data_IF_899172197890
#
_entry.id   IF_899172197890
#
_cell.length_a   1.000
_cell.length_b   1.000
_cell.length_c   1.000
_cell.angle_alpha   90.00
_cell.angle_beta   90.00
_cell.angle_gamma   90.00
#
_symmetry.space_group_name_H-M   'P 1'
#
loop_
_entity.id
_entity.type
_entity.pdbx_description
1 polymer ?
#
# COMPACT_ATOMS: atom_id res chain seq x y z
N UNK A 1 -23.46 -9.77 51.74
CA UNK A 1 -23.06 -9.52 50.61
C UNK A 1 -22.03 -8.54 50.74
N UNK A 2 -20.52 -8.79 50.75
CA UNK A 2 -19.24 -8.07 51.65
C UNK A 2 -18.98 -7.03 50.37
N UNK A 3 -19.30 -5.64 50.23
CA UNK A 3 -18.23 -4.94 49.83
C UNK A 3 -17.22 -4.89 49.17
N UNK A 4 -17.16 -4.69 47.70
CA UNK A 4 -15.72 -4.94 47.44
C UNK A 4 -15.08 -3.83 47.54
N UNK A 5 -14.41 -3.67 48.24
CA UNK A 5 -13.21 -2.49 48.45
C UNK A 5 -12.23 -2.10 47.33
N UNK A 6 -13.02 -1.69 46.29
CA UNK A 6 -12.45 -0.39 45.48
C UNK A 6 -11.33 0.16 45.77
N UNK A 7 -10.05 -0.18 45.34
CA UNK A 7 -8.67 0.27 45.85
C UNK A 7 -9.04 1.84 46.71
N UNK A 8 -8.91 2.05 48.08
CA UNK A 8 -8.54 3.51 48.35
C UNK A 8 -8.12 4.47 47.73
N UNK A 9 -9.06 5.08 47.46
CA UNK A 9 -8.76 7.10 46.95
C UNK A 9 -7.69 7.36 46.85
N UNK A 10 -6.90 7.29 47.99
CA UNK A 10 -4.93 7.31 47.91
C UNK A 10 -3.99 6.29 46.70
N UNK A 11 -4.41 5.32 46.66
CA UNK A 11 -4.03 4.05 45.54
C UNK A 11 -4.20 5.05 44.40
N UNK A 12 -5.64 5.12 43.78
CA UNK A 12 -5.67 5.56 42.96
C UNK A 12 -4.87 7.01 42.23
N UNK A 13 -4.78 7.93 43.63
CA UNK A 13 -4.12 8.88 43.18
C UNK A 13 -2.46 9.05 43.42
N UNK A 14 -1.71 8.04 44.33
CA UNK A 14 -0.35 7.74 43.83
C UNK A 14 -0.37 6.99 42.41
N UNK A 15 -1.16 5.91 42.17
CA UNK A 15 -1.52 5.81 40.76
C UNK A 15 -1.31 6.45 39.68
N UNK A 16 -2.01 7.62 39.50
CA UNK A 16 -2.64 9.03 38.79
C UNK A 16 -1.24 9.95 38.78
N UNK A 17 -0.57 10.20 39.94
CA UNK A 17 0.88 11.06 40.05
C UNK A 17 1.90 9.86 39.34
N UNK A 18 1.80 9.00 39.45
CA UNK A 18 3.11 8.09 38.79
C UNK A 18 2.88 8.41 37.24
N UNK A 19 1.05 8.02 36.57
CA UNK A 19 1.20 8.31 35.45
C UNK A 19 1.35 9.53 34.35
N UNK A 20 1.42 10.38 35.44
CA UNK A 20 1.27 12.21 35.40
C UNK A 20 3.05 12.53 34.86
N UNK A 21 4.32 11.62 35.88
CA UNK A 21 5.19 11.59 36.12
C UNK A 21 5.98 10.96 34.49
N UNK A 22 5.02 9.39 34.14
CA UNK A 22 5.57 8.50 33.30
C UNK A 22 5.34 9.75 32.01
N UNK A 23 4.20 10.51 32.12
CA UNK A 23 4.18 11.05 31.06
C UNK A 23 4.84 12.45 30.35
N UNK A 24 5.17 13.16 31.89
CA UNK A 24 6.06 14.05 31.54
C UNK A 24 6.92 13.93 31.52
N UNK A 25 7.69 12.65 31.96
CA UNK A 25 8.84 11.89 31.00
C UNK A 25 9.01 11.61 29.63
N UNK A 26 7.84 11.24 28.89
CA UNK A 26 7.91 11.26 27.87
C UNK A 26 8.21 12.01 26.86
N UNK A 27 7.48 13.14 27.40
CA UNK A 27 7.33 15.37 27.13
C UNK A 27 9.02 15.32 26.95
N UNK A 28 9.40 15.21 27.81
CA UNK A 28 10.70 16.02 28.34
C UNK A 28 11.68 15.01 27.47
N UNK A 29 11.68 13.95 27.47
CA UNK A 29 12.63 13.05 26.28
C UNK A 29 12.67 13.51 24.62
N UNK A 30 11.53 13.42 24.56
CA UNK A 30 11.57 15.20 23.21
C UNK A 30 12.25 15.94 23.08
N UNK A 31 12.70 16.39 24.13
CA UNK A 31 13.50 17.89 24.22
C UNK A 31 15.33 17.25 24.56
N UNK A 32 15.37 15.95 24.49
CA UNK A 32 16.49 15.54 24.84
C UNK A 32 17.14 14.92 23.86
N UNK A 33 18.52 15.01 23.16
CA UNK A 33 19.00 13.97 22.15
C UNK A 33 19.60 13.37 22.80
N UNK A 34 18.73 12.06 22.89
CA UNK A 34 19.36 10.61 23.56
C UNK A 34 19.38 9.60 22.77
N UNK A 35 19.53 10.54 21.19
CA UNK A 35 20.16 9.47 19.94
C UNK A 35 19.15 7.90 20.18
N UNK A 36 19.69 6.64 19.44
CA UNK A 36 19.00 5.55 19.89
C UNK A 36 18.19 5.24 21.32
N UNK A 37 18.62 5.54 22.07
CA UNK A 37 18.27 5.00 23.44
C UNK A 37 16.54 5.93 23.05
N UNK A 38 16.58 7.21 23.04
CA UNK A 38 15.54 7.87 23.17
C UNK A 38 14.28 6.61 22.69
N UNK A 39 14.30 5.80 21.61
CA UNK A 39 13.02 4.46 21.29
C UNK A 39 13.01 4.20 22.33
N UNK A 40 14.22 3.39 23.09
CA UNK A 40 14.07 1.57 23.92
C UNK A 40 13.21 2.81 25.33
N UNK A 41 13.81 3.74 25.51
CA UNK A 41 13.07 4.72 26.73
C UNK A 41 11.65 4.68 26.88
N UNK A 42 11.15 4.96 25.16
CA UNK A 42 9.62 5.38 25.24
C UNK A 42 8.79 4.40 24.92
N UNK A 43 9.42 3.35 24.58
CA UNK A 43 8.92 2.06 24.75
C UNK A 43 8.54 1.65 26.01
N UNK A 44 9.69 1.45 27.04
CA UNK A 44 9.52 1.00 28.27
C UNK A 44 8.83 1.68 28.99
N UNK A 45 8.72 3.28 28.97
CA UNK A 45 7.78 3.79 29.57
C UNK A 45 6.49 3.77 29.14
N UNK A 46 6.16 3.55 27.81
CA UNK A 46 4.31 3.54 27.29
C UNK A 46 4.10 1.97 27.81
N UNK A 47 5.04 1.20 27.99
CA UNK A 47 4.58 -0.40 28.47
C UNK A 47 4.37 -0.33 29.92
N UNK A 48 4.77 0.62 30.69
CA UNK A 48 5.25 1.15 31.91
C UNK A 48 3.38 1.66 32.49
N UNK A 49 3.25 2.70 31.29
CA UNK A 49 2.20 2.94 31.52
C UNK A 49 0.63 2.25 31.24
N UNK A 50 0.99 1.17 29.98
CA UNK A 50 0.10 0.52 29.89
C UNK A 50 -0.51 -0.56 30.88
N UNK A 51 0.46 -1.26 31.54
CA UNK A 51 0.42 -2.27 32.84
C UNK A 51 0.03 -1.09 34.04
N UNK A 52 0.12 -0.09 34.32
CA UNK A 52 -0.50 0.26 35.56
C UNK A 52 -2.20 1.09 35.36
N UNK A 53 -2.19 1.27 33.77
CA UNK A 53 -3.66 1.79 33.67
C UNK A 53 -4.47 0.22 33.72
N UNK A 54 -4.06 -0.92 33.14
CA UNK A 54 -4.78 -1.76 32.82
C UNK A 54 -4.92 -2.69 34.37
N UNK A 55 -4.16 -2.85 35.05
CA UNK A 55 -4.00 -3.28 36.15
C UNK A 55 -5.18 -2.62 37.47
N UNK A 56 -5.00 -0.80 37.14
CA UNK A 56 -5.38 0.01 38.56
C UNK A 56 -6.58 0.49 38.03
N UNK A 57 -6.65 1.07 36.62
CA UNK A 57 -8.09 2.25 36.31
C UNK A 57 -9.16 1.16 35.57
N UNK A 58 -8.86 -0.36 34.83
CA UNK A 58 -9.42 -0.76 34.32
C UNK A 58 -9.70 -2.10 35.69
N UNK A 59 -9.33 -1.87 36.62
CA UNK A 59 -9.18 -3.00 37.78
C UNK A 59 -9.01 -4.35 37.50
N UNK A 60 -8.14 -4.46 36.46
CA UNK A 60 -7.77 -6.21 35.92
C UNK A 60 -7.25 -7.00 36.89
N UNK A 61 -6.72 -6.20 38.19
CA UNK A 61 -5.94 -6.81 39.52
C UNK A 61 -7.38 -7.61 40.19
N UNK A 62 -8.41 -6.44 40.25
CA UNK A 62 -9.51 -7.10 41.67
C UNK A 62 -10.49 -7.53 40.98
N UNK A 63 -10.77 -7.98 39.52
CA UNK A 63 -11.42 -8.73 38.79
C UNK A 63 -10.90 -10.32 38.77
N UNK A 64 -11.83 -11.15 38.80
CA UNK A 64 -12.00 -12.46 39.17
C UNK A 64 -11.54 -13.06 37.58
N UNK A 65 -10.55 -13.92 37.70
CA UNK A 65 -9.57 -15.06 36.79
C UNK A 65 -10.30 -15.01 35.49
N UNK A 66 -11.50 -15.14 35.16
CA UNK A 66 -12.58 -15.48 34.12
C UNK A 66 -12.27 -13.96 33.28
N UNK A 67 -12.27 -12.84 33.38
CA UNK A 67 -12.37 -11.51 33.42
C UNK A 67 -10.88 -11.32 32.77
N UNK A 68 -9.42 -11.59 33.22
CA UNK A 68 -8.59 -11.37 33.14
C UNK A 68 -8.49 -12.16 31.69
N UNK A 69 -8.76 -13.78 31.61
CA UNK A 69 -8.32 -14.50 30.07
C UNK A 69 -9.09 -13.61 29.34
N UNK A 70 -10.02 -13.44 29.30
CA UNK A 70 -10.60 -12.76 28.20
C UNK A 70 -9.75 -10.91 28.05
N UNK A 71 -9.56 -10.21 28.61
CA UNK A 71 -8.66 -9.71 28.69
C UNK A 71 -7.50 -9.86 27.55
N UNK A 72 -6.61 -10.49 28.02
CA UNK A 72 -5.37 -11.55 27.77
C UNK A 72 -5.83 -12.06 25.74
N UNK A 73 -6.54 -12.62 26.03
CA UNK A 73 -6.90 -12.95 24.59
C UNK A 73 -7.39 -11.73 23.41
N UNK A 74 -7.86 -10.92 24.03
CA UNK A 74 -8.19 -9.63 23.30
C UNK A 74 -6.53 -9.03 22.79
N UNK A 75 -5.76 -9.28 23.78
CA UNK A 75 -4.87 -8.63 23.49
C UNK A 75 -3.89 -9.59 22.32
N UNK A 76 -3.78 -10.91 22.85
CA UNK A 76 -2.98 -11.59 21.71
C UNK A 76 -3.78 -11.54 20.45
N UNK A 77 -5.28 -11.83 20.18
CA UNK A 77 -5.90 -11.10 18.70
C UNK A 77 -4.75 -10.20 18.12
N UNK A 78 -4.57 -8.90 18.92
CA UNK A 78 -4.75 -7.61 18.62
C UNK A 78 -2.99 -7.59 17.76
N UNK A 79 -2.21 -8.03 18.41
CA UNK A 79 -0.94 -8.08 18.75
C UNK A 79 -0.94 -9.43 17.32
N UNK A 80 -1.92 -10.39 17.18
CA UNK A 80 -1.71 -11.31 15.55
C UNK A 80 -2.08 -10.76 14.92
N UNK A 81 -3.39 -9.54 14.68
CA UNK A 81 -3.61 -8.85 13.92
C UNK A 81 -2.53 -8.21 13.36
N UNK A 82 -1.42 -7.57 14.33
CA UNK A 82 -1.14 -6.18 14.14
C UNK A 82 0.70 -6.90 13.04
N UNK A 83 0.41 -8.55 13.75
CA UNK A 83 1.76 -8.73 13.12
C UNK A 83 1.36 -9.37 11.34
N UNK A 84 0.20 -10.15 11.55
CA UNK A 84 0.12 -10.54 9.95
C UNK A 84 -0.47 -9.04 9.05
N UNK A 85 -0.94 -7.75 9.36
CA UNK A 85 -0.87 -6.49 9.24
C UNK A 85 0.65 -6.14 8.20
N UNK A 86 1.74 -6.23 9.42
CA UNK A 86 3.11 -5.79 9.24
C UNK A 86 4.02 -6.77 8.00
N UNK A 87 3.52 -8.37 8.51
CA UNK A 87 3.47 -9.58 7.54
C UNK A 87 3.35 -9.23 5.75
N UNK A 88 2.07 -8.54 6.25
CA UNK A 88 1.64 -8.43 4.49
C UNK A 88 2.23 -7.06 4.29
N UNK A 89 2.46 -5.88 4.94
CA UNK A 89 3.49 -5.23 4.59
C UNK A 89 4.54 -5.37 3.95
N UNK A 90 5.40 -6.10 4.83
CA UNK A 90 6.75 -6.87 4.58
C UNK A 90 7.13 -7.36 3.15
N UNK A 91 6.04 -8.14 2.91
CA UNK A 91 5.82 -8.98 1.65
C UNK A 91 4.77 -8.53 0.16
N UNK A 92 4.55 -7.12 0.55
CA UNK A 92 4.24 -5.84 -1.07
C UNK A 92 5.55 -6.01 -1.23
N UNK A 93 5.91 -6.55 -2.54
CA UNK A 93 6.85 -6.61 -3.38
C UNK A 93 6.79 -4.92 -3.68
N UNK A 94 8.09 -4.42 -3.27
CA UNK A 94 8.75 -3.12 -3.27
C UNK A 94 8.56 -2.70 -4.66
N UNK A 95 7.71 -1.14 -5.57
CA UNK A 95 7.95 -0.30 -6.07
C UNK A 95 9.14 -1.17 -7.27
N UNK A 96 9.05 -1.43 -8.16
CA UNK A 96 10.29 -1.91 -8.65
C UNK A 96 11.34 -0.45 -8.85
N UNK A 97 12.65 -1.20 -8.34
CA UNK A 97 13.55 -0.20 -8.21
C UNK A 97 13.89 0.77 -9.54
N UNK A 98 14.06 2.52 -9.35
CA UNK A 98 14.20 2.73 -10.26
C UNK A 98 15.21 2.66 -11.40
N UNK A 99 16.14 2.01 -11.30
CA UNK A 99 17.44 1.66 -12.09
C UNK A 99 16.64 0.15 -13.08
N UNK A 100 15.42 -0.52 -12.76
CA UNK A 100 14.51 -1.03 -13.46
C UNK A 100 13.46 0.09 -14.46
N UNK A 101 12.89 1.26 -13.73
CA UNK A 101 12.14 2.23 -14.33
C UNK A 101 12.98 2.92 -15.74
N UNK A 102 14.49 2.82 -15.23
CA UNK A 102 15.34 3.34 -16.12
C UNK A 102 15.28 2.69 -17.50
N UNK A 103 15.33 1.24 -17.41
CA UNK A 103 15.46 0.98 -18.34
C UNK A 103 13.95 0.25 -18.62
N UNK A 104 12.78 0.52 -18.43
CA UNK A 104 11.77 0.24 -19.13
C UNK A 104 11.38 1.79 -19.94
N UNK A 105 11.80 3.25 -19.19
CA UNK A 105 11.32 4.57 -19.61
C UNK A 105 12.76 4.89 -19.27
N UNK A 106 13.33 5.45 -20.75
CA UNK A 106 14.19 6.44 -20.65
C UNK A 106 13.45 7.76 -20.41
N UNK A 107 13.81 8.99 -19.47
CA UNK A 107 13.29 9.49 -19.08
C UNK A 107 12.07 10.04 -17.63
N UNK A 108 12.17 9.27 -16.95
CA UNK A 108 11.29 9.63 -16.05
C UNK A 108 12.03 9.25 -14.75
N UNK A 109 12.61 10.45 -13.91
CA UNK A 109 13.77 10.68 -13.07
C UNK A 109 13.28 10.37 -11.61
N UNK A 110 13.60 9.75 -10.57
CA UNK A 110 13.13 9.01 -9.76
C UNK A 110 12.50 10.09 -8.47
N UNK A 111 12.87 11.29 -8.46
CA UNK A 111 12.59 12.59 -7.78
C UNK A 111 11.05 12.65 -7.26
N UNK A 112 9.62 11.79 -7.57
CA UNK A 112 8.85 12.52 -7.41
C UNK A 112 8.16 11.17 -7.08
N UNK A 113 8.74 10.65 -5.86
CA UNK A 113 7.89 8.99 -5.33
C UNK A 113 7.74 9.51 -3.62
N UNK A 114 7.68 10.46 -3.30
CA UNK A 114 7.27 10.84 -1.63
C UNK A 114 6.72 11.54 -1.49
N UNK A 115 5.58 11.95 -2.31
CA UNK A 115 4.11 12.64 -2.31
C UNK A 115 2.99 11.43 -2.25
N UNK A 116 2.64 10.86 -1.50
CA UNK A 116 1.17 10.33 -1.56
C UNK A 116 0.37 11.75 -1.30
N UNK A 117 -0.66 11.94 -2.58
CA UNK A 117 -1.60 12.60 -1.97
C UNK A 117 -2.86 11.55 -1.19
N UNK A 118 -3.42 11.88 -0.35
CA UNK A 118 -4.37 11.27 0.28
C UNK A 118 -5.34 11.06 -0.08
N UNK A 119 -6.36 10.05 0.03
CA UNK A 119 -7.66 9.72 -0.73
C UNK A 119 -8.71 10.13 -0.31
N UNK A 120 -8.68 12.13 -0.57
CA UNK A 120 -10.17 12.54 -0.81
C UNK A 120 -9.58 13.83 -1.50
N UNK A 121 -10.38 13.28 -2.83
CA UNK A 121 -10.98 14.85 -3.75
C UNK A 121 -10.97 14.69 -5.12
N UNK A 122 -11.95 13.37 -5.22
CA UNK A 122 -12.85 13.37 -6.10
C UNK A 122 -13.19 14.55 -6.59
N UNK A 123 -13.09 15.97 -7.17
CA UNK A 123 -13.97 16.84 -7.13
C UNK A 123 -14.12 17.01 -8.46
N UNK A 124 -15.67 16.76 -8.74
CA UNK A 124 -15.75 16.68 -9.88
C UNK A 124 -15.56 17.76 -11.30
N UNK A 125 -14.99 17.13 -12.30
CA UNK A 125 -14.74 18.34 -13.31
C UNK A 125 -15.88 18.97 -14.31
N UNK A 126 -16.28 19.96 -13.76
CA UNK A 126 -16.61 21.17 -14.74
C UNK A 126 -16.45 20.92 -15.50
N UNK A 127 -17.49 21.05 -17.15
CA UNK A 127 -16.99 21.52 -18.40
C UNK A 127 -16.75 22.46 -18.56
N UNK A 128 -15.56 23.02 -19.46
CA UNK A 128 -15.40 24.70 -19.21
C UNK A 128 -14.85 24.66 -20.78
N UNK A 129 -15.12 25.02 -21.75
CA UNK A 129 -14.71 24.94 -22.82
C UNK A 129 -13.74 25.59 -23.68
N UNK A 130 -12.25 25.24 -23.19
CA UNK A 130 -11.04 25.95 -23.93
C UNK A 130 -10.43 24.66 -24.42
N UNK A 131 -10.96 24.56 -25.44
CA UNK A 131 -10.05 23.92 -26.88
C UNK A 131 -9.13 24.61 -27.35
N UNK A 132 -7.91 24.84 -26.90
CA UNK A 132 -6.65 25.23 -27.33
C UNK A 132 -5.83 25.99 -26.36
N UNK A 133 -5.14 24.82 -25.77
CA UNK A 133 -2.91 24.79 -25.60
C UNK A 133 -3.49 23.70 -24.25
N UNK A 134 -2.94 22.54 -24.71
CA UNK A 134 -2.35 21.35 -24.44
C UNK A 134 -1.53 20.50 -25.34
N UNK A 135 -0.06 21.60 -24.66
CA UNK A 135 1.09 20.74 -25.04
C UNK A 135 1.00 19.37 -24.79
N UNK A 136 1.71 18.63 -25.75
CA UNK A 136 1.59 17.37 -25.59
C UNK A 136 1.70 16.77 -24.23
N UNK A 137 1.18 16.28 -23.78
CA UNK A 137 0.65 15.53 -22.36
C UNK A 137 2.09 14.32 -22.14
N UNK A 138 3.23 14.68 -22.00
CA UNK A 138 4.13 14.33 -21.34
C UNK A 138 4.27 13.54 -20.19
N UNK A 139 4.59 12.27 -19.54
CA UNK A 139 4.56 11.73 -18.76
C UNK A 139 3.43 11.54 -17.62
N UNK A 140 2.44 11.01 -18.10
CA UNK A 140 1.28 9.79 -17.68
C UNK A 140 2.25 8.77 -16.89
N UNK A 141 2.15 8.80 -15.41
CA UNK A 141 3.28 7.39 -14.20
C UNK A 141 2.30 6.30 -14.78
N UNK A 142 3.30 5.53 -15.21
CA UNK A 142 2.84 4.23 -15.15
C UNK A 142 2.95 3.07 -14.16
N UNK A 143 1.98 2.59 -13.44
CA UNK A 143 1.68 1.83 -12.71
C UNK A 143 1.67 0.50 -12.56
N UNK A 144 3.28 -0.31 -12.54
CA UNK A 144 3.13 -1.82 -12.88
C UNK A 144 2.53 -2.66 -11.51
N UNK A 145 2.60 -1.87 -10.52
CA UNK A 145 1.18 -2.61 -9.17
C UNK A 145 -0.08 -3.06 -9.93
N UNK A 146 -0.40 -1.39 -10.67
CA UNK A 146 -2.56 -1.43 -11.07
C UNK A 146 -1.86 -2.53 -12.33
N UNK A 147 -1.18 -2.17 -13.26
CA UNK A 147 -1.02 -3.28 -14.06
C UNK A 147 -0.81 -4.88 -13.88
N UNK A 148 -0.04 -5.47 -13.16
CA UNK A 148 -0.52 -6.54 -12.48
C UNK A 148 -2.03 -6.80 -11.95
N UNK A 149 -2.44 -6.05 -11.34
CA UNK A 149 -3.86 -6.09 -11.02
C UNK A 149 -4.99 -6.55 -11.99
N UNK A 150 -4.50 -5.79 -13.01
CA UNK A 150 -5.71 -5.69 -14.26
C UNK A 150 -5.18 -6.58 -14.81
N UNK A 151 -3.76 -7.14 -15.11
CA UNK A 151 -3.48 -8.39 -15.84
C UNK A 151 -3.75 -9.91 -15.39
N UNK A 152 -3.76 -9.54 -13.69
CA UNK A 152 -4.46 -10.77 -13.02
C UNK A 152 -5.86 -11.35 -13.26
N UNK A 153 -6.32 -10.05 -13.00
CA UNK A 153 -8.15 -10.31 -13.24
C UNK A 153 -8.74 -9.85 -14.50
N UNK A 154 -8.25 -9.60 -15.36
CA UNK A 154 -8.70 -9.01 -17.02
C UNK A 154 -8.24 -9.77 -18.11
N UNK A 155 -6.53 -9.86 -18.26
CA UNK A 155 -5.69 -10.29 -19.20
C UNK A 155 -5.38 -11.62 -18.90
N UNK A 156 -4.91 -12.06 -17.72
CA UNK A 156 -4.63 -13.67 -17.72
C UNK A 156 -5.17 -14.21 -18.72
N UNK A 157 -6.74 -14.58 -18.22
CA UNK A 157 -7.26 -15.54 -19.30
C UNK A 157 -7.05 -15.90 -20.15
N UNK A 158 -6.98 -14.92 -21.37
CA UNK A 158 -6.26 -15.34 -22.51
C UNK A 158 -4.82 -15.62 -22.68
N UNK A 159 -4.15 -13.93 -22.11
CA UNK A 159 -2.64 -14.32 -22.83
C UNK A 159 -1.85 -14.89 -21.30
N UNK A 160 -2.35 -15.85 -20.35
CA UNK A 160 -1.50 -16.80 -19.28
C UNK A 160 -1.25 -17.87 -20.39
N UNK A 161 -1.92 -18.42 -20.57
CA UNK A 161 -1.39 -19.84 -21.52
C UNK A 161 -2.10 -19.93 -22.81
N UNK A 162 -2.27 -18.03 -23.60
CA UNK A 162 -2.12 -18.34 -25.45
C UNK A 162 -3.64 -18.82 -25.69
N UNK A 163 -4.69 -18.47 -25.06
CA UNK A 163 -6.02 -19.39 -25.37
C UNK A 163 -6.10 -18.41 -27.03
N UNK A 164 -6.78 -18.75 -27.82
CA UNK A 164 -7.27 -18.30 -28.79
C UNK A 164 -6.10 -17.61 -29.78
N UNK A 165 -5.47 -17.78 -29.97
CA UNK A 165 -3.90 -17.79 -30.33
C UNK A 165 -3.66 -16.02 -29.51
N UNK A 166 -4.13 -15.99 -28.39
CA UNK A 166 -3.34 -14.41 -27.92
C UNK A 166 -1.76 -14.99 -27.41
N UNK A 167 -1.27 -13.89 -27.50
CA UNK A 167 0.30 -13.59 -27.49
C UNK A 167 0.71 -14.11 -26.26
N UNK A 168 1.46 -15.15 -25.56
CA UNK A 168 1.56 -15.46 -24.43
C UNK A 168 2.41 -13.89 -23.61
N UNK A 169 1.81 -13.58 -22.70
CA UNK A 169 3.08 -13.16 -21.55
C UNK A 169 4.28 -14.03 -21.11
N UNK A 170 5.53 -13.51 -21.35
CA UNK A 170 6.76 -13.81 -21.51
C UNK A 170 7.18 -14.53 -22.57
N UNK A 171 6.85 -14.86 -23.55
CA UNK A 171 7.38 -14.73 -25.03
C UNK A 171 7.93 -13.53 -25.68
N UNK A 172 9.20 -13.51 -25.37
CA UNK A 172 9.74 -12.44 -25.74
C UNK A 172 9.81 -12.10 -27.37
N UNK A 173 9.77 -13.46 -28.42
CA UNK A 173 9.69 -13.03 -29.98
C UNK A 173 8.12 -12.83 -30.33
N UNK A 174 7.22 -13.30 -29.87
CA UNK A 174 5.67 -12.33 -29.63
C UNK A 174 5.86 -10.71 -29.67
N UNK A 175 6.19 -11.15 -28.41
CA UNK A 175 6.26 -9.11 -28.02
C UNK A 175 6.98 -8.51 -28.38
N UNK A 176 8.38 -8.96 -28.77
CA UNK A 176 9.50 -7.76 -29.64
C UNK A 176 8.90 -7.43 -30.54
N UNK A 177 8.01 -8.13 -31.68
CA UNK A 177 7.59 -7.88 -33.33
C UNK A 177 6.39 -6.89 -33.01
N UNK A 178 6.00 -6.93 -31.51
CA UNK A 178 4.26 -5.77 -31.12
C UNK A 178 4.90 -4.75 -30.64
N UNK A 179 6.04 -4.59 -29.91
CA UNK A 179 6.85 -3.68 -29.00
C UNK A 179 7.54 -2.52 -29.85
N UNK A 180 7.64 -3.00 -31.52
CA UNK A 180 7.75 -2.09 -32.23
C UNK A 180 6.96 -1.03 -33.03
N UNK A 181 5.32 -1.23 -33.03
CA UNK A 181 4.74 -0.42 -32.89
C UNK A 181 4.06 0.62 -32.27
N UNK A 182 4.61 0.86 -31.00
CA UNK A 182 4.72 1.47 -29.89
C UNK A 182 3.25 1.06 -28.62
N UNK A 183 3.79 1.83 -27.73
CA UNK A 183 2.51 1.51 -26.50
C UNK A 183 1.32 2.44 -27.31
N UNK A 184 1.29 3.49 -27.32
CA UNK A 184 -0.07 4.23 -27.77
C UNK A 184 -0.86 2.79 -29.25
N UNK A 185 -0.35 2.64 -29.85
CA UNK A 185 -0.69 1.36 -30.69
C UNK A 185 -1.61 0.30 -30.39
N UNK A 186 -0.53 -0.36 -29.37
CA UNK A 186 -0.71 -1.37 -28.64
C UNK A 186 -2.04 -0.98 -27.59
N UNK A 187 -1.98 -0.32 -26.91
CA UNK A 187 -3.17 0.58 -26.26
C UNK A 187 -4.83 0.93 -26.55
N UNK A 188 -4.14 1.47 -28.12
CA UNK A 188 -5.32 1.63 -29.02
C UNK A 188 -6.21 0.10 -29.88
N UNK A 189 -5.51 -0.23 -29.51
CA UNK A 189 -5.99 -1.87 -29.82
C UNK A 189 -6.50 -2.87 -29.31
N UNK A 190 -5.92 -2.65 -27.28
CA UNK A 190 -6.76 -3.09 -26.58
C UNK A 190 -7.47 -2.28 -26.10
N UNK A 191 -7.57 -1.10 -26.40
CA UNK A 191 -9.04 -0.19 -26.10
C UNK A 191 -10.27 -0.49 -26.83
N UNK A 192 -9.91 -0.61 -28.56
CA UNK A 192 -11.09 -0.81 -29.11
C UNK A 192 -11.19 -2.36 -30.11
N UNK A 193 -10.60 -3.24 -28.91
CA UNK A 193 -10.65 -4.64 -29.63
C UNK A 193 -9.56 -4.78 -30.97
N UNK A 194 -8.95 -6.12 -31.11
CA UNK A 194 -7.95 -6.27 -32.48
C UNK A 194 -8.33 -7.59 -32.55
N UNK A 195 -8.18 -7.81 -33.47
CA UNK A 195 -9.10 -9.72 -33.94
C UNK A 195 -9.65 -10.33 -32.96
N UNK A 196 -9.51 -11.34 -32.20
CA UNK A 196 -9.75 -12.31 -31.03
C UNK A 196 -10.08 -11.52 -29.85
N UNK A 197 -9.19 -10.14 -30.22
CA UNK A 197 -8.90 -9.56 -28.47
C UNK A 197 -10.38 -8.74 -28.38
N UNK A 198 -11.67 -8.59 -27.38
CA UNK A 198 -12.27 -8.00 -27.40
C UNK A 198 -11.89 -6.61 -27.21
N UNK A 199 -12.65 -5.44 -27.38
CA UNK A 199 -12.93 -4.57 -26.84
C UNK A 199 -12.54 -4.37 -24.97
N UNK A 200 -11.50 -3.36 -25.00
CA UNK A 200 -11.05 -3.08 -23.22
C UNK A 200 -10.82 -4.49 -22.52
N UNK A 201 -10.49 -5.91 -23.06
CA UNK A 201 -9.95 -6.96 -22.80
C UNK A 201 -11.00 -7.21 -22.21
N UNK A 202 -12.17 -7.27 -22.22
CA UNK A 202 -13.95 -7.86 -22.06
C UNK A 202 -14.40 -7.03 -20.79
N UNK A 203 -13.49 -6.12 -20.16
CA UNK A 203 -13.94 -5.61 -19.34
C UNK A 203 -14.24 -4.00 -19.03
N UNK A 204 -15.41 -3.56 -19.39
CA UNK A 204 -15.73 -2.69 -19.36
C UNK A 204 -15.53 -0.82 -18.72
N UNK A 205 -15.19 -1.39 -17.06
CA UNK A 205 -14.48 -0.74 -16.25
C UNK A 205 -13.78 -0.31 -16.73
N UNK A 206 -12.23 -0.93 -17.65
CA UNK A 206 -10.92 -0.33 -17.49
C UNK A 206 -10.97 0.70 -17.98
N UNK A 207 -10.08 1.93 -17.74
CA UNK A 207 -9.36 3.13 -17.78
C UNK A 207 -8.61 2.90 -18.79
N UNK A 208 -8.43 3.84 -20.01
CA UNK A 208 -7.32 3.89 -20.81
C UNK A 208 -5.76 3.86 -19.91
N UNK A 209 -6.01 4.30 -18.84
CA UNK A 209 -4.91 4.20 -17.73
C UNK A 209 -4.19 2.62 -17.45
N UNK A 210 -5.33 1.69 -17.02
CA UNK A 210 -5.56 1.00 -16.41
C UNK A 210 -4.48 -0.09 -17.54
N UNK A 211 -5.71 -0.02 -18.81
CA UNK A 211 -5.53 -1.02 -19.85
C UNK A 211 -3.60 -0.63 -20.34
N UNK A 212 -3.15 0.45 -20.73
CA UNK A 212 -2.16 0.90 -20.38
C UNK A 212 -0.85 0.21 -19.56
N UNK A 213 -1.16 0.51 -18.03
CA UNK A 213 -0.57 -0.16 -16.77
C UNK A 213 -0.55 -1.48 -17.32
N UNK A 214 -1.03 -2.39 -17.80
CA UNK A 214 -1.49 -3.89 -17.90
C UNK A 214 -0.48 -4.16 -18.78
N UNK A 215 -0.45 -3.37 -20.30
CA UNK A 215 0.51 -3.72 -21.77
C UNK A 215 1.50 -3.79 -20.83
N UNK A 216 1.72 -2.48 -19.95
CA UNK A 216 3.15 -2.69 -19.85
C UNK A 216 3.89 -3.51 -18.76
N UNK A 217 2.96 -3.95 -18.04
CA UNK A 217 3.22 -5.04 -17.23
C UNK A 217 3.78 -6.20 -18.02
N UNK A 218 3.04 -6.74 -19.11
CA UNK A 218 2.91 -7.80 -19.89
C UNK A 218 4.22 -7.40 -20.60
N UNK A 219 4.64 -6.50 -21.53
CA UNK A 219 5.82 -6.11 -21.93
C UNK A 219 7.03 -6.34 -20.89
N UNK A 220 7.10 -5.57 -19.26
CA UNK A 220 8.28 -6.33 -18.55
C UNK A 220 8.03 -7.33 -17.98
N UNK A 221 7.10 -8.21 -18.09
CA UNK A 221 7.36 -9.50 -17.97
C UNK A 221 8.02 -10.22 -19.30
N UNK A 222 7.46 -10.03 -20.18
CA UNK A 222 8.28 -10.58 -21.46
C UNK A 222 9.59 -10.01 -21.82
N UNK A 223 10.30 -9.38 -20.79
CA UNK A 223 11.92 -8.54 -21.00
C UNK A 223 11.85 -8.03 -22.49
N UNK A 224 10.74 -7.29 -22.76
CA UNK A 224 10.54 -6.75 -23.90
C UNK A 224 10.39 -5.10 -23.78
N UNK A 225 11.74 -3.97 -24.45
CA UNK A 225 11.37 -2.73 -24.31
C UNK A 225 10.75 -1.93 -25.26
N UNK A 226 10.01 -0.82 -25.38
CA UNK A 226 9.08 -0.20 -26.00
C UNK A 226 10.06 0.60 -27.12
N UNK A 227 10.32 0.20 -28.58
CA UNK A 227 10.69 0.75 -29.39
C UNK A 227 12.37 0.41 -29.51
N UNK A 228 12.63 -1.05 -28.91
CA UNK A 228 13.61 -1.30 -29.57
C UNK A 228 13.63 -2.01 -30.99
N UNK A 229 14.00 -0.93 -32.04
CA UNK A 229 14.85 -1.40 -33.00
C UNK A 229 15.79 -2.49 -33.55
N UNK A 230 15.44 -3.67 -33.68
CA UNK A 230 16.76 -4.35 -33.67
C UNK A 230 17.54 -3.79 -35.20
#
# INVERSE_FOLDING_TARGET
MKGQDIAPWKTQLWVWATLIILLLGTFGSAYIPLGPFNLVVNILIAIGQMLLVLTFFMHLRYRGPLVRIFAAAGFFWLLFLFGFTLSDYLTRPEPVSADKLAYVYPGVSAKEQSAHPPPSSQKRVEFSPQAAQLKPQSSREVNLKRGKAVYQETCSACHGTGALGAPKMGEKAAWSKRATQGLETLVSHAMNGYKAMPPKGGNQKLSVNEIRNGIVYMLTQSKVVLGQKK
#
